data_IF_025182860291
#
_entry.id   IF_025182860291
#
_cell.length_a   1.000
_cell.length_b   1.000
_cell.length_c   1.000
_cell.angle_alpha   90.00
_cell.angle_beta   90.00
_cell.angle_gamma   90.00
#
_symmetry.space_group_name_H-M   'P 1'
#
loop_
_entity.id
_entity.type
_entity.pdbx_description
1 polymer ?
#
# COMPACT_ATOMS: atom_id res chain seq x y z
N UNK A 1 -6.46 -11.52 -31.37
CA UNK A 1 -4.78 -11.23 -31.30
C UNK A 1 -4.73 -11.65 -30.29
N UNK A 2 -3.67 -12.87 -30.28
CA UNK A 2 -3.03 -13.23 -28.57
C UNK A 2 -1.99 -12.40 -28.84
N UNK A 3 -1.34 -11.94 -27.60
CA UNK A 3 -0.04 -11.53 -26.71
C UNK A 3 1.12 -12.48 -27.58
N UNK A 4 1.04 -13.82 -27.54
CA UNK A 4 1.48 -15.00 -27.89
C UNK A 4 1.47 -14.81 -29.94
N UNK A 5 1.18 -14.55 -30.42
CA UNK A 5 0.73 -14.41 -31.98
C UNK A 5 1.38 -13.33 -32.34
N UNK A 6 1.28 -12.12 -31.34
CA UNK A 6 2.30 -10.90 -31.59
C UNK A 6 3.99 -11.17 -31.54
N UNK A 7 4.16 -12.02 -30.70
CA UNK A 7 5.39 -12.29 -29.98
C UNK A 7 5.88 -13.54 -30.95
N UNK A 8 5.61 -14.24 -31.52
CA UNK A 8 5.61 -15.07 -32.66
C UNK A 8 6.18 -14.19 -34.22
N UNK A 9 4.72 -13.09 -34.50
CA UNK A 9 4.81 -12.79 -35.37
C UNK A 9 5.98 -11.52 -35.89
N UNK A 10 6.51 -11.33 -34.46
CA UNK A 10 7.52 -10.27 -34.68
C UNK A 10 9.01 -11.36 -34.08
N UNK A 11 9.02 -12.13 -33.90
CA UNK A 11 10.29 -13.15 -33.78
C UNK A 11 10.87 -12.30 -32.30
N UNK A 12 10.13 -11.93 -31.56
CA UNK A 12 9.94 -11.60 -30.27
C UNK A 12 10.58 -12.86 -29.35
N UNK A 13 11.44 -12.50 -27.89
CA UNK A 13 11.72 -13.33 -26.81
C UNK A 13 10.39 -14.59 -26.93
N UNK A 14 11.45 -16.03 -26.52
CA UNK A 14 10.16 -16.79 -26.28
C UNK A 14 9.27 -16.41 -25.01
N UNK A 15 8.00 -16.92 -24.73
CA UNK A 15 7.20 -16.34 -24.06
C UNK A 15 7.49 -16.98 -22.59
N UNK A 16 8.27 -17.91 -22.17
CA UNK A 16 8.72 -18.39 -21.01
C UNK A 16 10.34 -17.37 -20.45
N UNK A 17 10.64 -16.96 -21.80
CA UNK A 17 12.39 -15.99 -21.13
C UNK A 17 11.87 -14.90 -20.97
N UNK A 18 10.43 -14.14 -21.06
CA UNK A 18 10.13 -13.19 -20.60
C UNK A 18 9.81 -12.40 -19.60
N UNK A 19 10.67 -12.00 -18.94
CA UNK A 19 10.90 -11.20 -17.37
C UNK A 19 9.90 -10.09 -16.78
N UNK A 20 9.89 -8.99 -17.60
CA UNK A 20 9.03 -8.06 -17.27
C UNK A 20 8.08 -7.78 -18.62
N UNK A 21 6.89 -7.24 -18.43
CA UNK A 21 5.80 -6.87 -19.25
C UNK A 21 5.43 -5.56 -19.32
N UNK A 22 5.77 -4.53 -19.68
CA UNK A 22 5.08 -3.03 -19.36
C UNK A 22 4.29 -2.59 -20.75
N UNK A 23 2.87 -2.68 -20.87
CA UNK A 23 2.14 -2.47 -22.22
C UNK A 23 2.63 -0.98 -22.55
N UNK A 24 2.91 -0.16 -21.15
CA UNK A 24 3.02 1.13 -21.68
C UNK A 24 4.16 1.76 -22.46
N UNK A 25 5.14 1.27 -22.41
CA UNK A 25 6.48 1.58 -23.26
C UNK A 25 7.28 0.26 -23.93
N UNK A 26 7.54 -0.81 -22.73
CA UNK A 26 9.17 -1.54 -22.99
C UNK A 26 8.94 -3.09 -22.42
N UNK A 27 9.59 -4.00 -23.83
CA UNK A 27 9.95 -5.34 -23.18
C UNK A 27 11.53 -4.88 -22.74
N UNK A 28 11.83 -5.86 -21.86
CA UNK A 28 13.25 -5.45 -21.37
C UNK A 28 14.99 -5.22 -22.50
N UNK A 29 14.14 -6.38 -23.15
CA UNK A 29 15.11 -6.28 -24.58
C UNK A 29 14.56 -5.35 -26.05
N UNK A 30 13.31 -4.91 -26.52
CA UNK A 30 12.81 -4.64 -27.13
C UNK A 30 12.16 -3.51 -26.81
N UNK A 31 12.02 -2.27 -27.85
CA UNK A 31 11.10 -1.03 -27.22
C UNK A 31 9.76 -1.84 -28.34
N UNK A 32 8.64 -2.08 -27.78
CA UNK A 32 7.48 -2.50 -28.37
C UNK A 32 7.45 -1.68 -29.69
N UNK A 33 7.33 -0.09 -29.29
CA UNK A 33 7.23 0.86 -30.57
C UNK A 33 8.64 0.58 -31.64
N UNK A 34 9.45 0.16 -31.75
CA UNK A 34 10.19 -0.11 -32.73
C UNK A 34 9.98 -1.87 -33.32
N UNK A 35 9.20 -2.42 -32.99
CA UNK A 35 8.97 -4.03 -33.56
C UNK A 35 6.84 -4.04 -33.94
N UNK A 36 6.02 -3.10 -33.05
CA UNK A 36 4.77 -3.58 -33.48
C UNK A 36 4.75 -1.77 -34.25
N UNK A 37 3.32 -2.14 -35.21
CA UNK A 37 3.04 -0.80 -35.67
C UNK A 37 1.79 -0.40 -34.42
N UNK A 38 1.57 1.20 -34.74
CA UNK A 38 0.65 1.75 -33.89
C UNK A 38 -0.56 1.09 -33.72
N UNK A 39 -0.98 0.19 -34.45
CA UNK A 39 -2.57 -0.56 -34.88
C UNK A 39 -2.70 -1.65 -33.83
N UNK A 40 -0.90 -2.19 -33.50
CA UNK A 40 -0.87 -3.43 -32.52
C UNK A 40 -0.45 -3.18 -31.10
N UNK A 41 -0.19 -1.91 -31.12
CA UNK A 41 0.05 -1.39 -29.43
C UNK A 41 -0.96 -1.13 -29.05
N UNK A 42 -2.10 -0.06 -29.92
CA UNK A 42 -2.88 0.16 -29.60
C UNK A 42 -4.38 -0.59 -29.46
N UNK A 43 -4.09 -1.86 -30.31
CA UNK A 43 -4.78 -3.28 -29.84
C UNK A 43 -4.77 -3.87 -28.36
N UNK A 44 -2.67 -4.05 -28.11
CA UNK A 44 -2.34 -4.50 -27.28
C UNK A 44 -2.80 -3.82 -25.63
N UNK A 45 -2.85 -2.20 -25.95
CA UNK A 45 -3.30 -1.46 -24.89
C UNK A 45 -4.57 -1.62 -24.26
N UNK A 46 -5.29 -2.24 -25.49
CA UNK A 46 -7.06 -1.97 -25.28
C UNK A 46 -7.75 -3.49 -24.67
N UNK A 47 -6.81 -4.38 -25.41
CA UNK A 47 -7.00 -5.85 -25.08
C UNK A 47 -6.27 -6.47 -23.95
N UNK A 48 -4.73 -5.91 -23.16
CA UNK A 48 -4.31 -6.33 -22.54
C UNK A 48 -4.96 -7.43 -21.00
N UNK A 49 -6.36 -6.89 -20.96
CA UNK A 49 -7.41 -7.68 -19.69
C UNK A 49 -8.14 -9.05 -20.17
N UNK A 50 -7.77 -9.26 -21.13
CA UNK A 50 -8.20 -11.04 -21.49
C UNK A 50 -7.26 -11.83 -21.55
N UNK A 51 -6.01 -11.36 -21.14
CA UNK A 51 -5.05 -12.12 -21.36
C UNK A 51 -4.45 -12.72 -19.80
N UNK A 52 -3.91 -13.85 -19.82
CA UNK A 52 -3.43 -14.68 -18.53
C UNK A 52 -2.08 -14.76 -18.69
N UNK A 53 -1.35 -15.14 -17.48
CA UNK A 53 0.05 -14.87 -17.22
C UNK A 53 0.25 -16.01 -16.53
N UNK A 54 -0.70 -17.15 -16.92
CA UNK A 54 -0.12 -18.87 -16.77
C UNK A 54 1.00 -18.78 -17.50
N UNK A 55 1.20 -18.91 -18.52
CA UNK A 55 2.07 -19.08 -19.87
C UNK A 55 3.54 -18.42 -19.66
N UNK A 56 3.59 -17.35 -18.41
CA UNK A 56 4.71 -16.57 -18.65
C UNK A 56 5.55 -16.85 -17.09
N UNK A 57 6.18 -18.48 -17.50
CA UNK A 57 6.93 -18.86 -16.28
C UNK A 57 8.09 -18.49 -15.50
N UNK A 58 8.56 -17.07 -16.74
CA UNK A 58 10.37 -16.46 -16.19
C UNK A 58 9.52 -15.03 -15.96
N UNK A 59 8.40 -15.02 -15.62
CA UNK A 59 8.20 -13.48 -15.62
C UNK A 59 7.52 -13.04 -13.92
N UNK A 60 8.90 -11.94 -13.59
CA UNK A 60 8.93 -11.79 -12.49
C UNK A 60 8.81 -10.19 -12.43
N UNK A 61 8.14 -9.29 -12.93
CA UNK A 61 7.88 -8.38 -12.82
C UNK A 61 6.52 -7.49 -13.66
N UNK A 62 5.58 -7.02 -13.24
CA UNK A 62 4.89 -6.58 -14.37
C UNK A 62 4.53 -5.59 -13.93
N UNK A 63 4.34 -4.23 -14.86
CA UNK A 63 3.71 -3.05 -15.16
C UNK A 63 2.67 -3.22 -15.62
N UNK A 64 1.44 -2.77 -14.94
CA UNK A 64 0.42 -2.60 -15.78
C UNK A 64 -0.63 -0.62 -15.52
N UNK A 65 0.85 0.35 -15.79
CA UNK A 65 0.54 1.32 -15.63
C UNK A 65 -0.36 2.15 -17.04
N UNK A 66 -1.36 2.42 -16.84
CA UNK A 66 -2.35 2.97 -18.10
C UNK A 66 -2.82 2.06 -18.77
N UNK A 67 -2.71 0.31 -18.32
CA UNK A 67 -3.83 -0.61 -18.62
C UNK A 67 -5.22 -0.63 -17.75
N UNK A 68 -6.59 -0.17 -18.56
CA UNK A 68 -7.37 -0.53 -17.83
C UNK A 68 -7.71 -1.59 -16.97
N UNK A 69 -7.59 -1.42 -15.95
CA UNK A 69 -7.77 -2.86 -14.94
C UNK A 69 -9.27 -3.24 -14.48
N UNK A 70 -10.37 -2.83 -15.58
CA UNK A 70 -11.79 -2.69 -15.02
C UNK A 70 -12.13 -4.64 -15.09
N UNK A 71 -11.39 -5.03 -16.82
CA UNK A 71 -11.84 -5.83 -16.84
C UNK A 71 -11.15 -6.81 -16.85
N UNK A 72 -10.18 -7.21 -15.79
CA UNK A 72 -8.85 -8.11 -15.66
C UNK A 72 -9.87 -9.60 -15.46
N UNK A 73 -9.34 -10.76 -15.94
CA UNK A 73 -10.06 -11.69 -15.69
C UNK A 73 -9.51 -12.22 -14.21
N UNK A 74 -10.54 -13.50 -14.11
CA UNK A 74 -10.25 -14.19 -13.02
C UNK A 74 -8.81 -14.55 -12.86
N UNK A 75 -8.60 -15.71 -13.96
CA UNK A 75 -7.16 -16.25 -14.40
C UNK A 75 -5.69 -15.47 -14.51
N UNK A 76 -6.29 -14.36 -14.45
CA UNK A 76 -5.37 -13.24 -15.01
C UNK A 76 -4.07 -13.04 -14.04
N UNK A 77 -3.89 -13.42 -12.86
CA UNK A 77 -2.97 -13.60 -12.10
C UNK A 77 -2.37 -14.85 -11.63
N UNK A 78 -2.44 -15.92 -12.59
CA UNK A 78 -2.31 -17.20 -12.40
C UNK A 78 -0.49 -17.31 -12.84
N UNK A 79 0.12 -16.95 -12.38
CA UNK A 79 1.15 -16.98 -12.47
C UNK A 79 2.37 -16.97 -11.22
N UNK A 80 2.94 -18.31 -10.88
CA UNK A 80 4.21 -18.64 -10.09
C UNK A 80 4.94 -18.19 -9.89
N UNK A 81 5.83 -17.26 -10.97
CA UNK A 81 7.04 -16.58 -11.28
C UNK A 81 6.44 -15.41 -10.62
N UNK A 82 5.88 -14.49 -10.48
CA UNK A 82 5.95 -12.35 -10.62
C UNK A 82 6.18 -12.33 -9.20
N UNK A 83 7.05 -11.58 -9.00
CA UNK A 83 7.79 -11.38 -7.64
C UNK A 83 7.17 -9.61 -7.57
N UNK A 84 6.97 -8.78 -8.58
CA UNK A 84 7.09 -7.46 -8.34
C UNK A 84 5.68 -7.17 -9.38
N UNK A 85 4.42 -6.40 -8.42
CA UNK A 85 3.65 -5.41 -9.38
C UNK A 85 3.92 -4.31 -8.73
N UNK A 86 4.70 -3.48 -9.42
CA UNK A 86 5.11 -2.16 -8.92
C UNK A 86 3.87 -0.89 -9.66
N UNK A 87 3.39 -1.30 -10.52
CA UNK A 87 2.11 0.09 -10.80
C UNK A 87 1.29 -0.87 -11.47
N UNK A 88 0.37 -0.89 -10.69
CA UNK A 88 -1.35 -1.05 -11.12
C UNK A 88 -2.21 0.48 -11.42
N UNK A 89 -3.30 0.34 -12.39
CA UNK A 89 -3.89 1.32 -12.17
C UNK A 89 -5.33 1.63 -12.74
N UNK A 90 -6.06 2.35 -12.59
CA UNK A 90 -7.79 2.11 -12.13
C UNK A 90 -8.44 1.76 -11.25
N UNK A 91 -9.70 0.88 -12.07
CA UNK A 91 -10.65 0.10 -11.22
C UNK A 91 -10.18 -1.34 -11.02
N UNK A 92 -9.19 -1.95 -9.67
CA UNK A 92 -8.81 -3.48 -9.83
C UNK A 92 -9.54 -4.06 -8.69
N UNK A 93 -10.64 -5.18 -9.19
CA UNK A 93 -10.98 -5.91 -8.04
C UNK A 93 -10.14 -7.27 -8.07
N UNK A 94 -8.92 -7.01 -7.15
CA UNK A 94 -8.46 -7.91 -6.16
C UNK A 94 -9.00 -9.69 -6.05
N UNK A 95 -9.10 -10.35 -6.86
CA UNK A 95 -10.01 -11.52 -6.73
C UNK A 95 -9.29 -12.73 -5.94
N UNK A 96 -9.91 -14.04 -5.98
CA UNK A 96 -8.81 -14.79 -5.71
C UNK A 96 -7.92 -15.53 -5.78
N UNK A 97 -8.22 -15.16 -7.24
CA UNK A 97 -6.52 -15.45 -8.05
C UNK A 97 -5.69 -14.89 -7.53
N UNK A 98 -5.41 -13.76 -7.33
CA UNK A 98 -4.44 -12.84 -7.19
C UNK A 98 -3.53 -12.77 -5.60
N UNK A 99 -4.50 -13.89 -4.92
CA UNK A 99 -3.94 -14.75 -3.82
C UNK A 99 -2.59 -16.13 -3.95
N UNK A 100 -2.93 -16.32 -5.53
CA UNK A 100 -2.09 -18.01 -5.58
C UNK A 100 -0.77 -16.90 -6.33
N UNK A 101 -0.40 -15.54 -6.28
CA UNK A 101 1.32 -15.07 -6.45
C UNK A 101 1.51 -15.17 -4.89
N UNK A 102 2.02 -16.08 -4.71
CA UNK A 102 2.80 -16.89 -3.49
C UNK A 102 4.23 -16.37 -3.43
N UNK A 103 4.66 -15.87 -4.39
CA UNK A 103 6.03 -15.26 -4.92
C UNK A 103 6.10 -13.73 -4.77
N UNK A 104 5.04 -13.28 -4.79
CA UNK A 104 4.94 -12.40 -5.08
C UNK A 104 6.00 -11.06 -3.56
N UNK A 105 7.11 -10.43 -4.09
CA UNK A 105 7.50 -9.67 -2.92
C UNK A 105 7.12 -8.46 -3.03
N UNK A 106 6.70 -7.46 -4.12
CA UNK A 106 6.17 -6.26 -4.00
C UNK A 106 5.06 -5.86 -4.76
N UNK A 107 4.61 -5.52 -3.88
CA UNK A 107 2.93 -4.69 -4.28
C UNK A 107 2.33 -3.40 -3.89
N UNK A 108 2.37 -2.54 -5.53
CA UNK A 108 2.36 -1.33 -5.14
C UNK A 108 0.51 -1.29 -5.76
N UNK A 109 -0.25 -0.50 -4.88
CA UNK A 109 -1.48 -0.43 -5.31
C UNK A 109 -2.34 0.95 -5.15
N UNK A 110 -0.93 1.82 -5.42
CA UNK A 110 -1.05 3.09 -5.02
C UNK A 110 -1.79 4.20 -5.84
N UNK A 111 -2.03 3.35 -7.61
CA UNK A 111 -2.83 4.24 -8.21
C UNK A 111 -4.69 3.47 -8.53
N UNK A 112 -4.52 2.34 -7.80
CA UNK A 112 -5.85 1.21 -7.82
C UNK A 112 -6.79 1.82 -6.93
N UNK A 113 -8.35 2.05 -7.92
CA UNK A 113 -9.43 2.35 -7.00
C UNK A 113 -9.92 0.93 -6.26
N UNK A 114 -8.91 0.32 -4.88
CA UNK A 114 -9.63 -0.89 -4.17
C UNK A 114 -10.22 -0.21 -3.19
N UNK A 115 -11.60 -1.14 -2.80
CA UNK A 115 -12.33 -1.36 -1.45
C UNK A 115 -12.20 -2.26 -0.35
N UNK A 116 -11.26 -3.18 -1.06
CA UNK A 116 -10.96 -4.44 0.20
C UNK A 116 -9.96 -5.23 -0.28
N UNK A 117 -9.23 -5.65 0.64
CA UNK A 117 -8.39 -6.85 0.29
C UNK A 117 -9.21 -8.14 0.17
N UNK A 118 -8.44 -9.15 -0.67
CA UNK A 118 -9.31 -10.72 -0.22
C UNK A 118 -9.17 -10.98 0.85
N UNK A 119 -10.33 -11.95 1.60
CA UNK A 119 -9.92 -12.45 2.58
C UNK A 119 -8.56 -13.74 2.75
N UNK A 120 -8.36 -13.96 1.92
CA UNK A 120 -6.98 -15.10 1.53
C UNK A 120 -6.03 -14.35 1.38
N UNK A 121 -5.84 -12.64 1.37
CA UNK A 121 -4.69 -11.79 0.92
C UNK A 121 -3.08 -12.62 1.57
N UNK A 122 -3.88 -13.09 3.17
CA UNK A 122 -2.46 -13.33 3.32
C UNK A 122 -1.69 -14.76 3.03
N UNK A 123 -2.18 -15.10 2.12
CA UNK A 123 -1.27 -16.56 1.60
C UNK A 123 0.12 -15.97 0.77
N UNK A 124 -0.28 -14.58 0.58
CA UNK A 124 1.42 -13.78 0.21
C UNK A 124 2.01 -13.61 0.73
N UNK A 125 2.39 -14.95 1.41
CA UNK A 125 3.38 -14.94 2.68
C UNK A 125 4.91 -14.59 2.30
N UNK A 126 5.13 -14.27 1.26
CA UNK A 126 6.85 -14.02 0.33
C UNK A 126 6.91 -12.27 0.43
N UNK A 127 5.35 -11.78 0.71
CA UNK A 127 5.40 -10.38 0.29
C UNK A 127 6.22 -9.72 1.50
N UNK A 128 7.19 -8.69 0.79
CA UNK A 128 7.58 -7.80 1.78
C UNK A 128 7.64 -6.52 1.60
N UNK A 129 7.00 -5.75 0.87
CA UNK A 129 6.31 -4.30 0.59
C UNK A 129 5.08 -3.88 0.16
N UNK A 130 4.45 -3.88 0.72
CA UNK A 130 3.04 -2.90 0.34
C UNK A 130 2.65 -1.44 0.23
N UNK A 131 2.50 -1.19 -0.68
CA UNK A 131 1.78 0.13 -1.00
C UNK A 131 0.33 0.23 -1.24
N UNK A 132 -0.64 0.70 -0.31
CA UNK A 132 -1.98 1.08 -1.20
C UNK A 132 -2.33 2.26 -0.46
N UNK A 133 -2.97 3.10 -1.88
CA UNK A 133 -3.80 3.97 -1.71
C UNK A 133 -4.95 3.74 -2.49
N UNK A 134 -5.77 3.79 -1.27
CA UNK A 134 -7.40 3.07 -2.07
C UNK A 134 -8.30 3.56 -0.41
N UNK A 135 -9.62 2.99 -1.30
CA UNK A 135 -11.09 3.53 0.26
C UNK A 135 -10.65 1.82 0.89
N UNK A 136 -10.16 1.54 1.08
CA UNK A 136 -9.77 0.02 2.19
C UNK A 136 -10.44 0.59 3.65
N UNK A 137 -11.43 0.09 4.16
CA UNK A 137 -11.76 1.09 5.54
C UNK A 137 -10.92 0.02 6.22
N UNK A 138 -10.96 -1.33 6.09
CA UNK A 138 -9.85 -2.29 7.42
C UNK A 138 -9.37 -3.69 6.65
N UNK A 139 -8.32 -4.24 6.97
CA UNK A 139 -7.43 -5.37 6.80
C UNK A 139 -8.45 -6.99 6.72
N UNK A 140 -8.15 -7.66 5.93
CA UNK A 140 -8.85 -8.74 6.29
C UNK A 140 -7.66 -9.73 7.43
N UNK A 141 -8.49 -10.63 8.56
CA UNK A 141 -7.82 -10.98 9.57
C UNK A 141 -6.33 -12.07 8.96
N UNK A 142 -6.62 -12.56 7.82
CA UNK A 142 -5.55 -12.83 7.78
C UNK A 142 -3.96 -12.40 7.49
N UNK A 143 -4.18 -10.99 7.64
CA UNK A 143 -3.20 -9.92 7.41
C UNK A 143 -1.85 -10.64 7.83
N UNK A 144 -2.25 -11.15 9.26
CA UNK A 144 -0.77 -11.25 9.78
C UNK A 144 -0.39 -12.56 9.36
N UNK A 145 -0.54 -13.20 8.67
CA UNK A 145 0.24 -14.59 7.76
C UNK A 145 1.05 -14.15 6.69
N UNK A 146 1.35 -12.81 6.35
CA UNK A 146 1.95 -12.19 5.37
C UNK A 146 3.45 -11.91 6.40
N UNK A 147 4.38 -13.28 6.61
CA UNK A 147 5.50 -13.32 7.04
C UNK A 147 6.74 -12.94 7.14
N UNK A 148 6.71 -12.35 5.59
CA UNK A 148 8.01 -11.59 5.21
C UNK A 148 7.95 -10.09 5.52
N UNK A 149 6.61 -9.61 5.15
CA UNK A 149 6.33 -8.00 5.35
C UNK A 149 6.99 -7.16 6.27
N UNK A 150 7.88 -6.50 5.58
CA UNK A 150 8.84 -5.51 6.58
C UNK A 150 7.96 -4.27 6.20
N UNK A 151 7.54 -3.71 4.79
CA UNK A 151 7.09 -2.42 5.00
C UNK A 151 5.59 -2.00 4.61
N UNK A 152 4.95 -1.69 5.29
CA UNK A 152 3.19 -1.51 4.87
C UNK A 152 2.92 -0.12 4.87
N UNK A 153 2.65 0.51 3.55
CA UNK A 153 2.63 2.41 3.48
C UNK A 153 0.83 1.98 2.75
N UNK A 154 -0.13 2.49 3.97
CA UNK A 154 -1.75 3.00 3.59
C UNK A 154 -2.11 3.73 3.82
N UNK A 155 -2.61 4.35 2.90
CA UNK A 155 -3.51 5.91 2.79
C UNK A 155 -4.52 5.97 2.58
N UNK A 156 -5.33 7.03 3.51
CA UNK A 156 -6.80 7.47 2.90
C UNK A 156 -7.85 7.01 3.73
N UNK A 157 -8.52 5.83 4.05
CA UNK A 157 -10.07 5.48 4.25
C UNK A 157 -9.82 4.64 5.19
N UNK A 158 -8.70 4.04 6.07
CA UNK A 158 -8.48 3.12 7.43
C UNK A 158 -9.31 3.54 8.03
N UNK A 159 -10.29 2.82 8.90
CA UNK A 159 -10.96 3.38 9.93
C UNK A 159 -10.37 2.27 11.12
N UNK A 160 -9.81 1.30 10.57
CA UNK A 160 -9.98 0.39 11.70
C UNK A 160 -8.66 -0.65 11.54
N UNK A 161 -7.88 -0.53 12.38
CA UNK A 161 -6.73 -1.56 12.24
C UNK A 161 -6.63 -2.61 13.64
N UNK A 162 -7.79 -3.08 14.15
CA UNK A 162 -7.56 -4.35 15.09
C UNK A 162 -7.65 -5.63 14.74
N UNK A 163 -6.62 -5.93 14.79
CA UNK A 163 -5.88 -7.28 13.58
C UNK A 163 -4.35 -7.29 14.15
N UNK A 164 -4.30 -8.58 14.29
CA UNK A 164 -2.79 -9.19 14.89
C UNK A 164 -1.78 -8.92 13.44
N UNK A 165 -0.76 -8.24 13.73
CA UNK A 165 -0.03 -7.64 12.86
C UNK A 165 1.17 -8.60 12.34
N UNK A 166 1.61 -8.95 11.10
CA UNK A 166 2.96 -9.80 10.90
C UNK A 166 4.50 -8.84 12.05
N UNK A 167 5.30 -10.02 12.49
CA UNK A 167 6.38 -9.94 13.46
C UNK A 167 7.37 -9.48 12.61
N UNK A 168 7.03 -9.84 11.39
CA UNK A 168 8.14 -9.44 10.67
C UNK A 168 8.40 -7.44 9.93
N UNK A 169 7.13 -7.22 10.43
CA UNK A 169 7.11 -5.27 9.95
C UNK A 169 8.36 -4.47 10.53
N UNK A 170 8.81 -3.61 10.14
CA UNK A 170 9.68 -2.83 10.72
C UNK A 170 9.40 -1.65 10.11
N UNK A 171 8.43 -0.68 9.04
CA UNK A 171 8.04 0.07 8.74
C UNK A 171 6.54 0.25 8.44
N UNK A 172 5.95 1.12 9.24
CA UNK A 172 4.54 1.17 8.34
C UNK A 172 4.45 2.81 8.67
N UNK A 173 3.53 3.05 7.66
CA UNK A 173 3.45 4.75 7.31
C UNK A 173 1.72 4.74 7.01
N UNK A 174 0.80 5.06 8.19
CA UNK A 174 -0.59 4.69 8.21
C UNK A 174 -1.43 6.30 8.13
N UNK A 175 -0.27 7.40 7.33
CA UNK A 175 -0.79 8.29 7.95
C UNK A 175 -1.88 8.92 6.54
N UNK A 176 -2.67 9.61 7.13
CA UNK A 176 -4.43 10.31 6.19
C UNK A 176 -5.22 9.20 6.18
N UNK A 177 -5.03 8.56 7.43
CA UNK A 177 -6.37 7.82 7.50
C UNK A 177 -7.54 8.17 8.24
N UNK A 178 -8.43 7.37 9.00
CA UNK A 178 -9.58 7.77 9.81
C UNK A 178 -9.63 7.06 10.64
N UNK A 179 -8.27 6.82 11.54
CA UNK A 179 -8.08 5.55 12.86
C UNK A 179 -8.58 6.79 13.94
N UNK A 180 -9.80 6.15 14.30
CA UNK A 180 -9.87 7.18 16.20
C UNK A 180 -9.44 6.73 17.16
N UNK A 181 -8.91 4.96 16.60
CA UNK A 181 -8.11 4.36 17.87
C UNK A 181 -7.01 3.62 17.29
N UNK A 182 -6.35 3.65 18.37
CA UNK A 182 -4.59 3.22 18.00
C UNK A 182 -4.45 1.96 18.66
N UNK A 183 -4.59 0.93 18.16
CA UNK A 183 -3.96 -0.25 19.42
C UNK A 183 -3.05 -0.91 19.38
N UNK A 184 -2.99 -1.56 20.78
CA UNK A 184 -2.09 -1.72 21.50
C UNK A 184 -1.06 -2.95 20.10
N UNK A 185 -2.22 -3.80 19.30
CA UNK A 185 -1.09 -5.08 18.60
C UNK A 185 -0.58 -4.37 17.96
N UNK A 186 -0.39 -2.81 17.36
CA UNK A 186 0.47 -2.04 16.40
C UNK A 186 1.69 -1.66 17.23
N UNK A 187 1.62 -1.00 18.37
CA UNK A 187 2.98 -0.71 19.13
C UNK A 187 3.57 -2.19 19.55
N UNK A 188 2.85 -3.19 19.64
CA UNK A 188 3.59 -4.55 19.77
C UNK A 188 4.35 -5.26 19.12
N UNK A 189 4.25 -4.90 18.21
CA UNK A 189 4.78 -5.21 17.15
C UNK A 189 6.89 -5.67 17.23
N UNK A 190 7.59 -6.55 17.17
CA UNK A 190 8.33 -6.83 18.13
C UNK A 190 9.66 -5.99 17.37
N UNK A 191 9.76 -6.31 15.71
CA UNK A 191 10.46 -5.36 14.81
C UNK A 191 10.51 -4.12 14.53
N UNK A 192 9.01 -3.51 15.11
CA UNK A 192 8.95 -2.03 14.46
C UNK A 192 9.50 -0.84 14.90
N UNK A 193 10.34 -0.30 13.45
CA UNK A 193 11.78 0.70 13.89
C UNK A 193 10.58 2.09 13.75
N UNK A 194 9.82 1.75 12.55
CA UNK A 194 9.80 3.37 12.13
C UNK A 194 7.96 3.20 12.04
N UNK A 195 7.64 3.93 13.00
CA UNK A 195 5.66 4.23 12.56
C UNK A 195 5.47 5.77 12.41
N UNK A 196 4.49 6.23 11.28
CA UNK A 196 4.21 7.05 11.09
C UNK A 196 2.23 7.16 10.86
N UNK A 197 2.16 7.52 12.22
CA UNK A 197 0.28 7.08 12.32
C UNK A 197 -0.41 8.78 12.18
N UNK A 198 0.40 9.96 11.75
CA UNK A 198 0.41 11.24 11.71
C UNK A 198 -0.99 11.58 10.76
N UNK A 199 -1.70 12.66 10.84
CA UNK A 199 -3.17 12.89 9.79
C UNK A 199 -4.16 11.71 10.09
N UNK A 200 -4.27 11.35 11.34
CA UNK A 200 -5.27 10.31 12.19
C UNK A 200 -6.30 11.28 13.15
N UNK A 201 -7.35 11.07 13.30
CA UNK A 201 -8.20 11.76 14.26
C UNK A 201 -8.11 11.14 15.37
N UNK A 202 -7.30 10.10 16.27
CA UNK A 202 -7.15 9.40 17.37
C UNK A 202 -6.90 10.36 18.69
N UNK A 203 -7.06 10.40 19.99
CA UNK A 203 -7.30 11.39 20.76
C UNK A 203 -6.16 10.57 21.92
N UNK A 204 -6.02 9.51 22.08
CA UNK A 204 -5.17 8.59 23.09
C UNK A 204 -4.31 7.87 22.31
N UNK A 205 -3.32 7.57 22.96
CA UNK A 205 -2.11 6.49 22.47
C UNK A 205 -1.79 5.68 23.47
N UNK A 206 -2.13 3.78 23.35
CA UNK A 206 -1.48 3.21 24.49
C UNK A 206 0.01 3.09 24.54
N UNK A 207 0.28 2.94 25.28
CA UNK A 207 1.84 3.14 25.88
C UNK A 207 2.33 1.39 26.02
N UNK A 208 2.75 0.84 24.95
CA UNK A 208 3.17 -0.08 25.05
C UNK A 208 4.61 -0.48 24.73
N UNK A 209 5.63 -1.29 25.75
CA UNK A 209 7.12 -1.51 25.65
C UNK A 209 7.56 -2.01 24.06
N UNK A 210 8.18 -0.87 23.47
CA UNK A 210 8.59 -1.38 21.77
C UNK A 210 10.66 -0.96 21.78
N UNK A 211 11.03 -1.76 22.21
CA UNK A 211 12.62 -1.37 22.40
C UNK A 211 13.25 -1.00 20.77
N UNK A 212 12.67 -1.68 19.58
CA UNK A 212 12.77 -1.55 18.86
C UNK A 212 12.31 -0.26 17.83
N UNK A 213 11.19 0.58 18.32
CA UNK A 213 10.58 1.65 18.15
C UNK A 213 11.87 2.61 17.88
N UNK A 214 12.50 3.18 16.75
CA UNK A 214 12.77 4.81 16.66
C UNK A 214 12.70 5.51 16.06
N UNK A 215 11.14 5.53 15.03
CA UNK A 215 11.08 6.75 15.09
C UNK A 215 9.16 6.46 14.98
N UNK A 216 8.56 7.84 15.72
CA UNK A 216 6.99 7.57 15.84
C UNK A 216 7.14 9.10 15.25
N UNK A 217 5.96 9.15 14.21
CA UNK A 217 5.41 10.27 14.00
C UNK A 217 3.99 10.32 14.45
N UNK A 218 3.58 11.52 15.18
CA UNK A 218 2.15 11.68 15.66
C UNK A 218 1.87 13.41 15.02
N UNK A 219 2.24 13.90 14.07
CA UNK A 219 2.06 15.30 13.86
C UNK A 219 0.56 15.34 13.35
N UNK A 220 -0.11 16.64 13.38
CA UNK A 220 -1.30 16.44 12.80
C UNK A 220 -2.63 15.68 13.65
N UNK A 221 -2.39 15.14 14.78
CA UNK A 221 -3.36 14.25 15.40
C UNK A 221 -4.02 15.18 16.79
N UNK A 222 -4.77 14.96 17.33
CA UNK A 222 -5.80 15.41 18.36
C UNK A 222 -4.76 15.14 19.26
N UNK A 223 -4.28 14.01 19.43
CA UNK A 223 -3.33 13.34 20.46
C UNK A 223 -1.95 13.97 20.47
N UNK A 224 -1.54 14.69 19.26
CA UNK A 224 0.06 14.86 18.89
C UNK A 224 0.15 16.40 19.17
N UNK A 225 -1.14 17.11 18.76
CA UNK A 225 -1.15 18.86 19.35
C UNK A 225 -0.94 19.15 20.79
N UNK A 226 -1.20 18.23 21.81
CA UNK A 226 -1.09 18.55 23.27
C UNK A 226 0.21 18.53 23.78
N UNK A 227 1.29 19.64 23.96
CA UNK A 227 2.79 18.95 24.37
C UNK A 227 2.94 18.15 25.70
N UNK A 228 1.67 18.52 26.73
CA UNK A 228 1.43 16.98 27.50
C UNK A 228 1.75 15.73 27.54
N UNK A 229 1.20 15.41 25.94
CA UNK A 229 0.76 14.30 25.54
C UNK A 229 2.57 13.71 24.84
N UNK A 230 3.11 15.00 23.90
CA UNK A 230 4.12 14.66 23.62
C UNK A 230 5.37 14.33 24.90
N UNK A 231 5.78 14.88 25.42
CA UNK A 231 6.36 14.61 26.58
C UNK A 231 6.62 13.32 27.40
N UNK A 232 5.50 12.98 27.65
CA UNK A 232 5.07 11.54 27.98
C UNK A 232 5.13 10.20 27.04
N UNK A 233 4.78 10.89 25.75
CA UNK A 233 5.34 9.80 24.79
C UNK A 233 7.41 10.10 24.89
N UNK A 234 7.34 10.85 24.83
CA UNK A 234 9.26 10.89 24.72
C UNK A 234 9.69 10.55 26.07
N UNK A 235 9.18 10.52 26.73
CA UNK A 235 9.40 9.77 28.15
C UNK A 235 9.24 7.86 28.44
N UNK A 236 8.30 8.14 27.73
CA UNK A 236 8.17 6.52 27.89
C UNK A 236 8.93 5.62 26.55
N UNK A 237 9.22 6.13 25.66
CA UNK A 237 10.19 6.02 24.52
C UNK A 237 11.56 6.39 24.29
N UNK A 238 12.31 6.80 24.99
CA UNK A 238 13.64 7.70 25.55
C UNK A 238 14.48 7.55 24.30
N UNK A 239 14.23 6.35 23.40
CA UNK A 239 15.36 5.95 22.33
C UNK A 239 14.55 6.28 21.04
N UNK A 240 13.27 6.55 20.95
CA UNK A 240 12.60 7.02 19.81
C UNK A 240 12.71 8.65 19.49
N UNK A 241 12.92 8.93 18.20
CA UNK A 241 12.64 10.21 17.28
C UNK A 241 11.11 10.38 17.24
N UNK A 242 10.37 11.40 18.22
CA UNK A 242 9.37 11.38 18.19
C UNK A 242 9.09 12.88 17.64
N UNK A 243 8.81 12.53 16.21
CA UNK A 243 7.78 13.73 15.46
C UNK A 243 6.48 14.51 15.12
N UNK A 244 6.66 15.75 16.02
CA UNK A 244 5.92 16.12 16.61
C UNK A 244 5.23 17.45 15.46
N UNK A 245 4.06 17.55 16.01
CA UNK A 245 3.18 19.36 15.56
C UNK A 245 4.36 20.24 15.78
N UNK A 246 4.03 21.11 14.67
CA UNK A 246 5.31 22.33 14.55
C UNK A 246 4.50 23.48 15.77
N UNK A 247 3.45 23.07 16.07
CA UNK A 247 2.71 24.14 16.71
C UNK A 247 1.92 23.35 17.57
N UNK A 248 1.79 23.74 19.05
CA UNK A 248 1.59 23.29 20.04
C UNK A 248 0.02 24.59 20.44
N UNK A 249 -1.39 23.35 20.86
CA UNK A 249 -2.40 24.29 21.50
C UNK A 249 -1.97 24.03 22.96
N UNK A 250 -2.10 25.57 23.99
CA UNK A 250 -1.96 25.60 25.28
C UNK A 250 -2.67 24.01 25.81
N UNK A 251 -2.77 23.71 26.64
CA UNK A 251 -3.63 22.86 27.87
C UNK A 251 -4.71 23.34 28.01
N UNK A 252 -4.91 24.64 28.48
CA UNK A 252 -5.64 25.43 29.33
C UNK A 252 -6.97 25.70 28.26
N UNK A 253 -6.23 26.35 26.87
CA UNK A 253 -7.29 26.61 25.86
C UNK A 253 -8.57 25.63 25.10
N UNK A 254 -8.40 24.17 25.30
CA UNK A 254 -8.84 23.15 24.33
C UNK A 254 -9.99 22.49 25.74
N UNK A 255 -9.76 22.70 27.11
CA UNK A 255 -10.98 21.86 27.32
C UNK A 255 -12.24 22.87 27.30
N UNK A 256 -12.77 23.53 26.43
CA UNK A 256 -13.60 24.12 25.67
C UNK A 256 -14.29 23.77 24.76
N UNK A 257 -13.38 23.63 23.67
CA UNK A 257 -13.76 23.04 22.46
C UNK A 257 -13.47 21.91 21.42
N UNK A 258 -14.94 21.07 21.21
CA UNK A 258 -14.97 20.27 20.47
C UNK A 258 -13.67 20.01 19.48
N UNK A 259 -12.90 18.83 19.61
CA UNK A 259 -11.81 18.59 18.60
C UNK A 259 -11.91 19.31 17.28
N UNK A 260 -12.82 19.10 16.41
CA UNK A 260 -13.39 19.74 15.70
C UNK A 260 -13.15 21.13 15.11
N UNK A 261 -13.77 22.10 16.24
CA UNK A 261 -13.13 23.28 16.28
C UNK A 261 -11.70 24.09 16.40
N UNK A 262 -11.44 23.00 17.01
CA UNK A 262 -9.71 23.39 16.92
C UNK A 262 -9.30 22.75 15.29
N UNK A 263 -9.49 22.29 14.60
CA UNK A 263 -9.01 21.80 13.49
C UNK A 263 -9.38 22.55 12.59
N UNK A 264 -10.66 22.91 12.40
CA UNK A 264 -11.17 24.25 11.71
C UNK A 264 -10.29 25.26 11.98
N UNK A 265 -9.44 26.12 13.08
CA UNK A 265 -9.15 26.57 13.45
C UNK A 265 -7.52 26.47 12.37
N UNK A 266 -7.05 25.47 12.61
CA UNK A 266 -5.80 25.71 12.57
C UNK A 266 -5.91 24.84 10.09
N UNK A 267 -7.25 24.46 10.08
CA UNK A 267 -6.93 24.39 8.98
C UNK A 267 -8.15 25.23 8.32
N UNK A 268 -8.34 26.47 8.02
CA UNK A 268 -9.87 27.44 7.97
C UNK A 268 -10.54 26.94 6.60
N UNK A 269 -9.47 26.35 5.83
CA UNK A 269 -10.31 26.42 4.37
C UNK A 269 -10.71 24.72 3.76
N UNK A 270 -10.91 23.75 4.85
CA UNK A 270 -11.05 22.58 4.85
C UNK A 270 -10.44 21.64 4.37
N UNK A 271 -10.09 22.11 2.81
CA UNK A 271 -9.07 21.71 2.16
C UNK A 271 -7.99 20.65 2.40
N UNK A 272 -8.42 19.48 2.11
CA UNK A 272 -7.50 18.43 1.97
C UNK A 272 -7.28 17.92 1.13
N UNK A 273 -5.80 19.07 0.24
CA UNK A 273 -5.26 19.03 -1.04
C UNK A 273 -4.24 18.04 -0.39
N UNK A 274 -5.33 16.35 -0.99
CA UNK A 274 -3.74 15.33 -0.79
C UNK A 274 -3.18 15.51 -2.84
N UNK A 275 -1.88 15.60 -2.68
CA UNK A 275 -1.35 15.31 -3.57
C UNK A 275 -0.20 14.41 -3.27
#
# INVERSE_FOLDING_TARGET
MEISDLIKKHSLSAIDSVKRINPSAYWDDVKLEDVLTYTELDWLKNNFTNFSLKNYTSLIDLDLTGVPCDAICDDFFESKSLQDISKLGGKLRLNKSFCSLINLKKLNLGAVHITSLPKDFGNLEKLEELHINGSIKKLPTSFSKLRSLKKLTIYNKLINIDIDFPASLQEIDIRGNKLSEIPNSLLSIPNLQHLDISDNPFTELPFVENTALTSLKIARTPFGIFKSNILKTKQFYPNCNVEEAVKYADDETIYLSSTKKYYSKLHPNGHHSYH
#
